data_IF_861450745537
#
_entry.id   IF_861450745537
#
_cell.length_a   1.000
_cell.length_b   1.000
_cell.length_c   1.000
_cell.angle_alpha   90.00
_cell.angle_beta   90.00
_cell.angle_gamma   90.00
#
_symmetry.space_group_name_H-M   'P 1'
#
loop_
_entity.id
_entity.type
_entity.pdbx_description
1 polymer ?
#
# COMPACT_ATOMS: atom_id res chain seq x y z
N UNK A 1 5.24 13.58 20.71
CA UNK A 1 4.29 13.23 20.13
C UNK A 1 2.80 14.13 20.50
N UNK A 2 2.86 15.09 20.06
CA UNK A 2 1.69 16.11 20.40
C UNK A 2 0.47 15.64 19.39
N UNK A 3 -0.90 15.38 20.13
CA UNK A 3 -1.62 14.75 19.67
C UNK A 3 -1.79 15.75 17.41
N UNK A 4 -1.59 16.76 17.75
CA UNK A 4 -1.52 17.97 16.29
C UNK A 4 -0.27 17.29 15.79
N UNK A 5 0.71 16.64 15.64
CA UNK A 5 1.95 15.98 15.07
C UNK A 5 1.68 14.82 14.82
N UNK A 6 0.75 14.33 15.28
CA UNK A 6 0.36 12.63 15.33
C UNK A 6 -0.60 12.48 13.74
N UNK A 7 -1.79 13.80 13.84
CA UNK A 7 -2.67 14.01 13.01
C UNK A 7 -2.00 14.27 11.61
N UNK A 8 -1.24 15.60 11.41
CA UNK A 8 0.04 15.97 11.11
C UNK A 8 0.73 14.84 10.14
N UNK A 9 1.01 13.47 10.69
CA UNK A 9 2.08 13.19 9.81
C UNK A 9 1.31 11.68 9.55
N UNK A 10 0.12 11.31 10.01
CA UNK A 10 -0.73 10.19 9.66
C UNK A 10 -1.54 11.28 8.51
N UNK A 11 -1.99 12.04 8.37
CA UNK A 11 -2.55 13.28 7.00
C UNK A 11 -1.42 12.83 5.89
N UNK A 12 -0.43 13.58 6.15
CA UNK A 12 0.71 13.66 5.28
C UNK A 12 1.30 12.15 5.02
N UNK A 13 1.06 11.04 5.54
CA UNK A 13 1.04 9.43 4.84
C UNK A 13 0.29 9.19 3.75
N UNK A 14 -1.28 9.69 4.24
CA UNK A 14 -2.42 9.63 4.04
C UNK A 14 -2.43 10.30 2.14
N UNK A 15 -2.14 11.18 2.23
CA UNK A 15 -1.69 12.45 0.95
C UNK A 15 -0.53 11.41 0.17
N UNK A 16 0.66 11.19 0.46
CA UNK A 16 2.15 10.84 -0.03
C UNK A 16 2.49 9.12 -0.43
N UNK A 17 1.01 8.71 -0.02
CA UNK A 17 1.53 7.04 0.09
C UNK A 17 0.56 6.62 -1.12
N UNK A 18 -0.68 7.77 -1.88
CA UNK A 18 -0.96 7.29 -3.36
C UNK A 18 0.21 8.15 -3.93
N UNK A 19 0.73 9.29 -3.47
CA UNK A 19 1.63 9.89 -4.69
C UNK A 19 3.12 9.01 -4.92
N UNK A 20 3.49 8.95 -6.38
CA UNK A 20 4.68 8.38 -6.65
C UNK A 20 5.92 9.07 -5.80
N UNK A 21 6.41 9.70 -4.62
CA UNK A 21 7.07 10.66 -3.66
C UNK A 21 8.07 10.09 -2.53
N UNK A 22 7.83 9.00 -2.33
CA UNK A 22 8.40 7.82 -1.18
C UNK A 22 7.64 8.50 -0.03
N UNK A 23 6.78 7.65 0.14
CA UNK A 23 5.92 8.35 1.40
C UNK A 23 7.04 8.20 2.62
N UNK A 24 7.67 7.23 2.96
CA UNK A 24 8.66 6.99 4.13
C UNK A 24 9.67 7.70 4.52
N UNK A 25 10.26 8.79 2.91
CA UNK A 25 11.26 10.06 3.24
C UNK A 25 10.75 10.71 3.65
N UNK A 26 8.89 11.39 3.30
CA UNK A 26 8.33 12.10 4.09
C UNK A 26 8.53 12.24 5.61
N UNK A 27 8.12 10.84 5.93
CA UNK A 27 7.73 11.13 7.35
C UNK A 27 8.95 11.35 8.17
N UNK A 28 10.21 10.62 7.84
CA UNK A 28 11.53 10.50 8.65
C UNK A 28 11.78 12.04 8.46
N UNK A 29 12.29 12.39 7.44
CA UNK A 29 12.69 14.08 7.38
C UNK A 29 11.39 15.16 8.38
N UNK A 30 10.77 14.52 7.99
CA UNK A 30 9.50 15.56 9.00
C UNK A 30 9.52 15.28 10.44
N UNK A 31 9.87 14.44 10.80
CA UNK A 31 10.61 13.98 12.60
C UNK A 31 11.81 14.47 12.85
N UNK A 32 12.52 14.21 12.19
CA UNK A 32 14.08 14.97 12.34
C UNK A 32 13.56 16.60 12.12
N UNK A 33 12.64 17.36 10.75
CA UNK A 33 12.88 18.71 10.98
C UNK A 33 12.01 19.59 12.59
N UNK A 34 10.81 18.25 12.81
CA UNK A 34 10.27 19.02 14.17
C UNK A 34 11.25 19.20 15.39
N UNK A 35 12.50 18.03 14.93
CA UNK A 35 13.15 17.62 16.17
C UNK A 35 12.72 16.75 16.88
N UNK A 36 12.18 15.92 16.76
CA UNK A 36 11.47 14.60 17.34
C UNK A 36 11.81 13.43 17.27
N UNK A 37 12.31 12.47 17.98
CA UNK A 37 12.66 10.87 17.41
C UNK A 37 12.08 9.96 16.60
N UNK A 38 12.38 9.69 15.86
CA UNK A 38 11.46 8.52 15.06
C UNK A 38 10.12 7.91 15.87
N UNK A 39 9.11 8.26 15.43
CA UNK A 39 7.73 7.21 15.76
C UNK A 39 8.15 5.71 15.91
N UNK A 40 8.49 5.28 14.89
CA UNK A 40 9.27 3.75 15.48
C UNK A 40 8.31 3.01 14.28
N UNK A 41 8.55 1.42 14.26
CA UNK A 41 8.20 0.78 12.85
C UNK A 41 6.47 0.36 13.11
N UNK A 42 6.28 0.76 14.65
CA UNK A 42 5.02 0.36 15.18
C UNK A 42 3.75 1.46 14.58
N UNK A 43 4.37 2.83 14.68
CA UNK A 43 3.76 4.04 13.92
C UNK A 43 3.60 4.31 12.14
N UNK A 44 4.79 3.29 11.71
CA UNK A 44 4.74 3.51 10.30
C UNK A 44 4.06 2.07 9.98
N UNK A 45 3.81 0.88 10.32
CA UNK A 45 2.94 -0.17 10.53
C UNK A 45 1.68 0.63 10.47
N UNK A 46 1.15 1.09 11.45
CA UNK A 46 0.31 1.74 11.82
C UNK A 46 -0.77 2.84 10.88
N UNK A 47 -0.01 3.36 10.28
CA UNK A 47 -0.14 4.77 8.91
C UNK A 47 -0.18 4.07 7.96
N UNK A 48 0.76 3.03 7.53
CA UNK A 48 0.03 2.13 6.12
C UNK A 48 -1.06 0.74 6.07
N UNK A 49 -1.05 0.74 7.42
CA UNK A 49 -2.54 0.18 7.75
C UNK A 49 -3.41 0.71 7.37
N UNK A 50 -3.51 2.01 7.85
CA UNK A 50 -4.31 2.92 7.56
C UNK A 50 -4.43 3.26 6.09
N UNK A 51 -3.74 3.71 5.46
CA UNK A 51 -3.72 3.92 4.15
C UNK A 51 -4.46 2.51 3.17
N UNK A 52 -3.58 1.39 3.35
CA UNK A 52 -4.48 0.20 2.95
C UNK A 52 -5.74 0.10 3.00
N UNK A 53 -6.51 0.47 4.59
CA UNK A 53 -7.86 0.07 4.41
C UNK A 53 -8.87 1.37 3.76
N UNK A 54 -7.96 2.26 3.37
CA UNK A 54 -8.45 3.50 2.40
C UNK A 54 -8.64 2.51 1.43
N UNK A 55 -7.48 2.30 0.64
CA UNK A 55 -7.69 1.94 -0.65
C UNK A 55 -8.64 1.06 -0.63
N UNK A 56 -8.66 -0.38 0.40
CA UNK A 56 -9.50 -1.65 0.51
C UNK A 56 -10.89 -0.83 0.12
N UNK A 57 -11.33 0.21 1.05
CA UNK A 57 -12.98 0.96 1.27
C UNK A 57 -12.95 1.20 -0.51
N UNK A 58 -12.29 2.07 -0.85
CA UNK A 58 -12.55 2.81 -2.09
C UNK A 58 -12.61 1.58 -3.07
N UNK A 59 -11.77 1.02 -3.38
CA UNK A 59 -11.94 -0.03 -4.47
C UNK A 59 -12.64 -1.62 -4.10
N UNK A 60 -13.32 -1.16 -2.94
CA UNK A 60 -14.46 -2.86 -2.58
C UNK A 60 -14.91 -3.40 -3.66
N UNK A 61 -15.51 -2.24 -5.01
CA UNK A 61 -16.71 -2.44 -5.43
C UNK A 61 -15.66 -3.55 -6.89
N UNK A 62 -14.90 -3.10 -7.13
CA UNK A 62 -13.75 -3.66 -7.69
C UNK A 62 -13.11 -5.00 -7.61
N UNK A 63 -12.61 -4.91 -6.35
CA UNK A 63 -12.16 -6.15 -5.37
C UNK A 63 -13.49 -7.15 -5.08
N UNK A 64 -14.61 -6.74 -5.22
CA UNK A 64 -15.71 -7.80 -5.28
C UNK A 64 -15.79 -8.64 -6.57
N UNK A 65 -15.72 -7.48 -7.45
CA UNK A 65 -15.66 -8.35 -8.92
C UNK A 65 -14.83 -9.15 -8.94
N UNK A 66 -13.37 -8.54 -8.43
CA UNK A 66 -12.38 -9.90 -8.79
C UNK A 66 -12.48 -10.94 -8.35
N UNK A 67 -12.75 -10.79 -7.28
CA UNK A 67 -12.59 -12.40 -5.74
C UNK A 67 -13.83 -13.36 -6.61
N UNK A 68 -15.43 -12.44 -6.68
CA UNK A 68 -16.15 -13.38 -7.69
C UNK A 68 -15.72 -13.85 -8.96
N UNK A 69 -15.14 -13.34 -10.00
CA UNK A 69 -14.58 -13.79 -11.69
C UNK A 69 -13.18 -14.77 -11.20
N UNK A 70 -12.26 -14.56 -10.02
CA UNK A 70 -11.83 -15.81 -9.64
C UNK A 70 -11.83 -17.48 -9.29
N UNK A 71 -13.04 -16.97 -8.14
CA UNK A 71 -14.12 -18.11 -7.63
C UNK A 71 -14.65 -19.21 -8.91
N UNK A 72 -15.50 -18.56 -9.63
CA UNK A 72 -15.97 -18.56 -11.14
C UNK A 72 -15.54 -19.44 -11.99
N UNK A 73 -14.38 -19.46 -11.89
CA UNK A 73 -13.61 -20.00 -13.44
C UNK A 73 -13.06 -19.23 -14.34
N UNK A 74 -13.91 -17.86 -14.21
CA UNK A 74 -14.56 -17.09 -15.49
C UNK A 74 -13.33 -16.12 -16.21
N UNK A 75 -11.93 -16.81 -15.71
CA UNK A 75 -10.95 -15.87 -15.54
C UNK A 75 -10.39 -15.48 -17.33
N UNK A 76 -11.21 -16.19 -17.85
CA UNK A 76 -10.41 -15.65 -19.48
C UNK A 76 -11.62 -15.29 -20.46
N UNK A 77 -12.41 -15.03 -19.73
CA UNK A 77 -13.76 -13.94 -20.09
C UNK A 77 -13.05 -13.00 -20.79
N UNK A 78 -13.52 -12.00 -21.96
CA UNK A 78 -13.25 -11.34 -22.04
C UNK A 78 -13.48 -9.68 -21.77
N UNK A 79 -14.18 -9.78 -20.76
CA UNK A 79 -14.58 -8.79 -19.49
C UNK A 79 -13.48 -8.22 -18.75
N UNK A 80 -12.93 -9.45 -18.48
CA UNK A 80 -12.08 -9.51 -17.08
C UNK A 80 -10.51 -8.78 -17.27
N UNK A 81 -10.24 -7.77 -18.44
CA UNK A 81 -8.92 -7.40 -18.50
C UNK A 81 -8.38 -6.63 -17.23
N UNK A 82 -8.79 -6.20 -16.52
CA UNK A 82 -8.64 -5.71 -15.13
C UNK A 82 -7.69 -6.91 -14.36
N UNK A 83 -8.40 -8.08 -13.92
CA UNK A 83 -7.97 -8.95 -13.10
C UNK A 83 -6.90 -10.08 -14.01
N UNK A 84 -6.28 -10.26 -15.46
CA UNK A 84 -5.91 -10.69 -16.09
C UNK A 84 -4.22 -9.35 -15.71
N UNK A 85 -4.87 -8.54 -15.95
CA UNK A 85 -3.59 -7.17 -15.67
C UNK A 85 -2.68 -7.50 -14.46
N UNK A 86 -3.90 -7.55 -13.22
CA UNK A 86 -3.22 -7.41 -12.10
C UNK A 86 -2.49 -8.71 -11.53
N UNK A 87 -2.76 -9.80 -12.35
CA UNK A 87 -2.05 -10.84 -11.89
C UNK A 87 -0.48 -11.02 -12.38
N UNK A 88 -0.79 -10.50 -13.97
CA UNK A 88 0.54 -10.27 -14.66
C UNK A 88 1.25 -9.37 -14.32
N UNK A 89 1.14 -8.02 -13.56
CA UNK A 89 1.62 -7.35 -12.79
C UNK A 89 2.46 -7.91 -11.56
N UNK A 90 1.78 -8.64 -10.84
CA UNK A 90 2.05 -9.31 -9.15
C UNK A 90 2.92 -10.27 -9.85
N UNK A 91 2.45 -11.20 -10.61
CA UNK A 91 3.55 -13.12 -10.58
C UNK A 91 5.18 -12.52 -10.65
N UNK A 92 5.33 -11.42 -11.82
CA UNK A 92 6.68 -11.24 -11.71
C UNK A 92 7.44 -10.67 -10.26
N UNK A 93 6.72 -9.92 -9.57
CA UNK A 93 7.15 -8.93 -8.87
C UNK A 93 7.76 -10.22 -7.52
N UNK A 94 6.27 -10.70 -7.38
CA UNK A 94 6.52 -12.06 -6.53
C UNK A 94 7.84 -13.40 -6.25
N UNK A 95 8.01 -13.55 -7.94
CA UNK A 95 8.82 -14.15 -8.55
C UNK A 95 10.68 -13.33 -8.20
N UNK A 96 10.51 -12.61 -8.27
CA UNK A 96 11.91 -11.50 -8.11
C UNK A 96 12.25 -11.60 -7.07
N UNK A 97 10.94 -10.97 -5.67
CA UNK A 97 11.36 -11.18 -4.46
C UNK A 97 11.64 -12.51 -4.01
N UNK A 98 10.89 -13.64 -4.80
CA UNK A 98 11.67 -15.52 -4.02
C UNK A 98 12.74 -15.28 -4.26
N UNK A 99 13.11 -14.96 -5.32
CA UNK A 99 14.47 -14.75 -6.16
C UNK A 99 15.77 -13.85 -5.63
N UNK A 100 15.49 -13.01 -4.84
CA UNK A 100 16.32 -11.77 -4.17
C UNK A 100 16.24 -12.61 -2.74
N UNK A 101 15.07 -13.11 -1.96
CA UNK A 101 15.29 -14.00 -0.38
C UNK A 101 16.21 -15.10 -0.97
N UNK A 102 16.81 -15.61 -1.83
CA UNK A 102 17.41 -16.77 -2.24
C UNK A 102 18.98 -16.33 -2.08
N UNK A 103 19.65 -15.06 -2.20
CA UNK A 103 20.95 -14.31 -2.28
C UNK A 103 21.14 -13.38 -0.79
N UNK A 104 20.00 -13.18 0.21
CA UNK A 104 20.45 -13.04 1.27
C UNK A 104 19.72 -13.78 2.96
#
# INVERSE_FOLDING_TARGET
MDILQLILLSFIQGLTEFLPVSSSAHLVLLSEFLGEEDQGIIFDVGVHFGTLMAALVYFRSDLQKMVVNLGSHKLFSQENSLTINLVIAVIPILLYRVFLKRFC
#
